data_IF_764968849061
#
_entry.id   IF_764968849061
#
_cell.length_a   1.000
_cell.length_b   1.000
_cell.length_c   1.000
_cell.angle_alpha   90.00
_cell.angle_beta   90.00
_cell.angle_gamma   90.00
#
_symmetry.space_group_name_H-M   'P 1'
#
loop_
_entity.id
_entity.type
_entity.pdbx_description
1 polymer ?
#
# COMPACT_ATOMS: atom_id res chain seq x y z
N UNK A 1 18.68 -23.58 -20.41
CA UNK A 1 17.92 -24.79 -20.49
C UNK A 1 16.63 -24.87 -21.25
N UNK A 2 15.79 -23.88 -21.60
CA UNK A 2 14.94 -24.00 -22.44
C UNK A 2 15.79 -23.90 -24.37
N UNK A 3 15.73 -24.74 -24.51
CA UNK A 3 15.83 -24.93 -26.19
C UNK A 3 14.92 -23.72 -26.71
N UNK A 4 15.51 -23.01 -28.17
CA UNK A 4 14.57 -22.36 -28.71
C UNK A 4 13.03 -22.75 -28.55
N UNK A 5 11.77 -21.51 -28.89
CA UNK A 5 10.91 -21.69 -28.91
C UNK A 5 10.17 -23.10 -27.85
N UNK A 6 10.94 -23.44 -27.21
CA UNK A 6 10.59 -24.15 -25.24
C UNK A 6 10.02 -22.86 -25.19
N UNK A 7 8.81 -23.82 -24.14
CA UNK A 7 7.98 -23.38 -23.51
C UNK A 7 8.34 -24.09 -21.98
N UNK A 8 8.30 -23.05 -20.88
CA UNK A 8 8.04 -23.08 -19.34
C UNK A 8 6.84 -22.91 -18.67
N UNK A 9 6.31 -23.76 -17.73
CA UNK A 9 5.28 -23.65 -17.32
C UNK A 9 5.31 -23.87 -16.15
N UNK A 10 4.95 -22.82 -15.38
CA UNK A 10 4.84 -23.02 -13.62
C UNK A 10 3.94 -22.87 -13.15
N UNK A 11 3.43 -23.25 -11.77
CA UNK A 11 2.35 -22.71 -10.99
C UNK A 11 2.95 -22.31 -9.72
N UNK A 12 2.96 -21.02 -9.47
CA UNK A 12 3.71 -20.16 -8.49
C UNK A 12 3.12 -19.23 -7.94
N UNK A 13 3.69 -18.25 -6.67
CA UNK A 13 2.98 -17.44 -5.99
C UNK A 13 2.44 -16.20 -6.78
N UNK A 14 1.27 -15.49 -6.45
CA UNK A 14 0.64 -14.34 -7.47
C UNK A 14 1.88 -12.92 -6.86
N UNK A 15 2.74 -13.14 -5.60
CA UNK A 15 3.18 -12.20 -5.37
C UNK A 15 4.43 -11.40 -6.22
N UNK A 16 4.62 -12.12 -7.09
CA UNK A 16 6.12 -11.34 -8.09
C UNK A 16 5.30 -10.66 -9.25
N UNK A 17 3.78 -10.43 -9.63
CA UNK A 17 3.22 -9.82 -10.29
C UNK A 17 3.97 -8.40 -10.04
N UNK A 18 3.38 -8.53 -8.42
CA UNK A 18 3.84 -6.73 -7.40
C UNK A 18 4.32 -6.57 -6.42
N UNK A 19 5.29 -7.14 -6.07
CA UNK A 19 6.45 -7.02 -5.51
C UNK A 19 7.26 -6.18 -5.97
N UNK A 20 8.47 -5.13 -5.61
CA UNK A 20 9.73 -4.67 -5.85
C UNK A 20 10.69 -5.46 -5.73
N UNK A 21 11.03 -6.61 -5.10
CA UNK A 21 12.03 -7.89 -4.73
C UNK A 21 11.81 -8.62 -6.21
N UNK A 22 10.73 -8.97 -7.05
CA UNK A 22 10.78 -9.44 -8.39
C UNK A 22 10.77 -8.61 -9.52
N UNK A 23 11.11 -7.53 -9.34
CA UNK A 23 11.33 -6.16 -10.33
C UNK A 23 12.21 -6.96 -11.23
N UNK A 24 13.32 -7.62 -10.93
CA UNK A 24 14.75 -7.99 -11.62
C UNK A 24 13.83 -9.74 -12.28
N UNK A 25 13.21 -10.01 -11.78
CA UNK A 25 12.91 -11.35 -12.80
C UNK A 25 11.57 -11.05 -13.10
N UNK A 26 10.71 -10.03 -13.46
CA UNK A 26 9.49 -9.44 -14.36
C UNK A 26 10.57 -8.90 -15.37
N UNK A 27 11.45 -7.87 -15.29
CA UNK A 27 12.24 -7.79 -16.41
C UNK A 27 12.74 -8.69 -17.12
N UNK A 28 13.69 -9.76 -16.72
CA UNK A 28 14.18 -10.92 -17.21
C UNK A 28 12.89 -11.43 -17.86
N UNK A 29 11.96 -11.84 -17.18
CA UNK A 29 10.56 -12.54 -18.37
C UNK A 29 10.37 -11.68 -19.65
N UNK A 30 10.06 -10.22 -19.46
CA UNK A 30 9.92 -9.27 -20.55
C UNK A 30 10.52 -9.27 -21.54
N UNK A 31 12.34 -9.72 -21.24
CA UNK A 31 13.01 -9.81 -22.05
C UNK A 31 13.25 -11.59 -23.20
N UNK A 32 13.12 -12.30 -22.11
CA UNK A 32 13.33 -13.44 -22.46
C UNK A 32 12.43 -14.56 -23.10
N UNK A 33 11.02 -13.76 -23.05
CA UNK A 33 9.89 -14.48 -24.46
C UNK A 33 9.13 -13.38 -23.84
N UNK A 34 7.53 -14.38 -24.75
CA UNK A 34 5.95 -13.98 -24.32
C UNK A 34 5.98 -14.45 -23.20
N UNK A 35 5.46 -13.59 -22.42
CA UNK A 35 4.93 -14.32 -21.18
C UNK A 35 3.25 -14.17 -21.31
N UNK A 36 2.71 -15.18 -20.13
CA UNK A 36 1.03 -15.71 -20.18
C UNK A 36 0.88 -16.23 -18.95
N UNK A 37 0.23 -15.17 -18.16
CA UNK A 37 0.09 -15.00 -16.77
C UNK A 37 -1.66 -15.58 -16.64
N UNK A 38 -1.89 -17.74 -16.05
CA UNK A 38 -3.19 -17.14 -15.46
C UNK A 38 -3.21 -16.97 -14.16
N UNK A 39 -4.55 -16.03 -13.67
CA UNK A 39 -4.70 -16.19 -12.38
C UNK A 39 -5.37 -17.16 -12.26
N UNK A 40 -5.47 -17.99 -11.10
CA UNK A 40 -6.35 -19.09 -10.31
C UNK A 40 -6.78 -19.17 -8.99
N UNK A 41 -5.99 -18.11 -8.04
CA UNK A 41 -6.41 -17.30 -6.61
C UNK A 41 -5.51 -18.71 -6.05
N UNK A 42 -6.07 -18.72 -4.55
CA UNK A 42 -6.24 -19.66 -3.56
C UNK A 42 -6.64 -21.35 -4.04
N UNK A 43 -5.75 -21.84 -4.61
CA UNK A 43 -6.11 -23.27 -5.47
C UNK A 43 -5.54 -24.28 -4.40
N UNK A 44 -4.61 -24.23 -3.37
CA UNK A 44 -4.29 -25.34 -3.03
C UNK A 44 -4.56 -25.08 -1.38
N UNK A 45 -5.37 -26.30 -1.21
CA UNK A 45 -6.08 -26.62 0.30
C UNK A 45 -5.38 -26.37 1.59
N UNK A 46 -5.48 -25.61 2.73
CA UNK A 46 -4.73 -25.54 4.05
C UNK A 46 -3.60 -24.39 3.50
N UNK A 47 -3.50 -24.12 2.52
CA UNK A 47 -2.27 -23.06 2.11
C UNK A 47 -2.82 -21.70 1.76
N UNK A 48 -2.23 -20.63 2.64
CA UNK A 48 -3.13 -19.71 2.41
C UNK A 48 -2.11 -18.23 1.36
N UNK A 49 -2.02 -18.98 0.12
CA UNK A 49 -1.36 -18.29 -0.99
C UNK A 49 -2.04 -18.15 -2.36
N UNK A 50 -2.26 -17.49 -3.11
CA UNK A 50 -3.20 -16.78 -3.84
C UNK A 50 -1.91 -17.54 -5.14
N UNK A 51 -2.02 -18.14 -6.59
CA UNK A 51 -1.48 -18.48 -7.07
C UNK A 51 -1.56 -18.23 -8.44
N UNK A 52 -0.80 -18.02 -9.75
CA UNK A 52 -0.38 -17.92 -11.20
C UNK A 52 -0.42 -19.03 -11.42
N UNK A 53 -0.69 -19.80 -12.76
CA UNK A 53 0.36 -20.54 -14.02
C UNK A 53 0.98 -19.19 -14.64
N UNK A 54 2.30 -19.52 -14.81
CA UNK A 54 3.10 -18.81 -15.83
C UNK A 54 3.74 -19.81 -16.54
N UNK A 55 3.25 -18.86 -18.03
CA UNK A 55 3.82 -19.36 -19.21
C UNK A 55 4.89 -18.60 -19.92
N UNK A 56 6.29 -19.01 -19.98
CA UNK A 56 6.93 -18.37 -20.73
C UNK A 56 7.50 -18.60 -21.72
N UNK A 57 7.29 -18.04 -23.25
CA UNK A 57 7.49 -18.86 -24.37
C UNK A 57 9.26 -18.25 -24.86
N UNK A 58 10.12 -18.69 -25.44
CA UNK A 58 11.03 -18.14 -25.46
C UNK A 58 10.85 -17.86 -27.03
N UNK A 59 11.43 -17.02 -27.17
CA UNK A 59 11.56 -16.16 -28.67
C UNK A 59 10.43 -15.05 -29.04
N UNK A 60 9.08 -15.08 -28.54
CA UNK A 60 8.24 -14.51 -28.38
C UNK A 60 8.54 -13.13 -27.47
N UNK A 61 7.36 -12.32 -27.81
CA UNK A 61 7.54 -10.96 -27.28
C UNK A 61 6.02 -10.30 -26.69
N UNK A 62 6.01 -9.84 -25.40
CA UNK A 62 4.59 -9.09 -24.98
C UNK A 62 4.10 -9.86 -23.59
N UNK A 63 2.69 -9.38 -23.03
CA UNK A 63 2.51 -10.13 -22.23
C UNK A 63 1.13 -10.19 -22.28
N UNK A 64 0.12 -11.20 -21.87
CA UNK A 64 -1.46 -11.79 -21.52
C UNK A 64 -1.22 -12.11 -20.41
N UNK A 65 -2.21 -11.44 -19.39
CA UNK A 65 -3.07 -11.60 -18.76
C UNK A 65 -4.32 -12.04 -18.55
N UNK A 66 -4.95 -13.08 -17.68
CA UNK A 66 -6.14 -13.82 -17.57
C UNK A 66 -6.76 -14.49 -16.78
N UNK A 67 -7.90 -13.87 -16.08
CA UNK A 67 -8.85 -14.35 -15.37
C UNK A 67 -9.66 -15.38 -15.57
N UNK A 68 -8.95 -16.80 -15.06
CA UNK A 68 -9.33 -18.00 -15.61
C UNK A 68 -9.45 -17.97 -17.07
N UNK A 69 -10.39 -17.95 -18.20
CA UNK A 69 -10.40 -18.27 -19.51
C UNK A 69 -10.00 -17.06 -20.14
N UNK A 70 -10.52 -15.69 -19.64
CA UNK A 70 -11.06 -14.68 -20.14
C UNK A 70 -9.51 -13.90 -20.15
N UNK A 71 -9.19 -13.50 -21.16
CA UNK A 71 -8.21 -12.62 -21.38
C UNK A 71 -8.20 -11.48 -21.08
N UNK A 72 -7.95 -10.92 -20.28
CA UNK A 72 -8.43 -9.32 -19.36
C UNK A 72 -7.23 -8.13 -19.48
N UNK A 73 -5.89 -8.47 -19.75
CA UNK A 73 -4.80 -7.57 -20.37
C UNK A 73 -4.02 -8.23 -21.24
N UNK A 74 -3.56 -7.27 -22.28
CA UNK A 74 -2.86 -7.86 -23.21
C UNK A 74 -1.69 -6.72 -23.60
N UNK A 75 -0.25 -6.46 -23.19
CA UNK A 75 0.28 -5.35 -23.27
C UNK A 75 1.41 -6.25 -24.08
N UNK A 76 1.72 -5.70 -25.74
CA UNK A 76 2.85 -6.47 -26.72
C UNK A 76 3.96 -6.05 -26.49
N UNK A 77 4.07 -4.79 -25.76
CA UNK A 77 5.71 -4.33 -25.56
C UNK A 77 5.35 -4.08 -23.91
N UNK A 78 5.75 -5.30 -23.21
CA UNK A 78 5.74 -5.52 -22.05
C UNK A 78 7.44 -5.48 -21.65
N UNK A 79 7.54 -4.49 -20.27
CA UNK A 79 8.88 -4.21 -20.09
C UNK A 79 9.14 -4.36 -18.87
N UNK A 80 8.87 -5.35 -18.22
CA UNK A 80 8.77 -5.58 -16.70
C UNK A 80 8.57 -5.07 -15.97
N UNK A 81 7.51 -3.94 -15.77
CA UNK A 81 6.39 -3.21 -14.83
C UNK A 81 5.64 -4.12 -14.03
N UNK A 82 4.69 -3.43 -13.38
CA UNK A 82 3.58 -4.79 -12.77
C UNK A 82 2.73 -4.88 -13.39
N UNK A 83 2.36 -6.45 -13.07
CA UNK A 83 1.39 -6.99 -13.32
C UNK A 83 0.11 -6.75 -12.84
N UNK A 84 -0.89 -6.21 -13.25
CA UNK A 84 -2.68 -5.86 -12.79
C UNK A 84 -3.47 -5.80 -13.67
N UNK A 85 -4.63 -6.33 -12.85
CA UNK A 85 -6.15 -6.20 -13.40
C UNK A 85 -6.80 -5.28 -13.90
N UNK A 86 -6.14 -4.92 -15.28
CA UNK A 86 -6.20 -3.09 -15.31
C UNK A 86 -7.54 -3.32 -16.46
N UNK A 87 -8.77 -2.39 -16.21
CA UNK A 87 -9.72 -2.09 -17.18
C UNK A 87 -10.05 -0.52 -17.41
N UNK A 88 -10.21 -0.43 -18.38
CA UNK A 88 -10.72 1.30 -18.99
C UNK A 88 -11.08 1.81 -17.29
N UNK A 89 -12.25 1.27 -16.49
CA UNK A 89 -12.49 2.29 -15.72
C UNK A 89 -11.61 1.89 -14.51
N UNK A 90 -11.27 1.62 -14.05
CA UNK A 90 -9.56 1.46 -13.28
C UNK A 90 -9.00 2.62 -13.54
N UNK A 91 -8.43 2.48 -14.61
CA UNK A 91 -7.13 3.02 -15.05
C UNK A 91 -8.05 4.72 -15.67
N UNK A 92 -9.24 4.57 -15.73
CA UNK A 92 -9.77 6.02 -16.17
C UNK A 92 -9.95 6.81 -14.43
N UNK A 93 -10.49 6.24 -13.61
CA UNK A 93 -10.00 6.31 -11.91
C UNK A 93 -8.95 6.59 -11.53
N UNK A 94 -7.72 5.98 -11.97
CA UNK A 94 -6.55 6.02 -11.76
C UNK A 94 -5.91 7.41 -12.32
N UNK A 95 -6.24 7.94 -13.07
CA UNK A 95 -5.82 9.17 -14.21
C UNK A 95 -6.74 10.38 -13.46
N UNK A 96 -7.94 10.24 -12.88
CA UNK A 96 -8.30 11.56 -12.46
C UNK A 96 -8.64 12.11 -10.88
N UNK A 97 -7.35 11.68 -10.70
CA UNK A 97 -7.01 12.52 -9.33
C UNK A 97 -5.40 12.09 -9.42
N UNK A 98 -4.93 12.88 -8.30
CA UNK A 98 -3.44 12.81 -8.26
C UNK A 98 -2.57 11.81 -7.28
N UNK A 99 -1.57 11.21 -7.86
CA UNK A 99 -1.09 10.13 -7.37
C UNK A 99 -0.95 10.64 -5.75
N UNK A 100 -0.95 9.79 -5.23
CA UNK A 100 -0.65 10.23 -3.45
C UNK A 100 1.02 10.35 -3.07
N UNK A 101 1.69 9.92 -4.18
CA UNK A 101 3.34 10.07 -3.65
C UNK A 101 3.43 11.21 -4.03
N UNK A 102 2.75 12.05 -4.88
CA UNK A 102 2.49 13.87 -5.22
C UNK A 102 2.34 14.68 -4.12
N UNK A 103 1.37 14.02 -3.74
CA UNK A 103 0.92 15.28 -2.10
C UNK A 103 1.60 14.66 -0.71
N UNK A 104 2.07 13.86 -0.38
CA UNK A 104 2.78 12.81 0.59
C UNK A 104 3.95 12.40 0.45
N UNK A 105 5.23 12.48 1.32
CA UNK A 105 5.81 11.56 1.71
C UNK A 105 5.72 10.58 2.48
N UNK A 106 5.93 9.06 2.27
CA UNK A 106 5.47 7.99 3.01
C UNK A 106 6.68 7.36 3.21
N UNK A 107 6.44 7.61 5.03
CA UNK A 107 7.67 6.48 6.10
C UNK A 107 6.91 4.80 6.51
N UNK A 108 7.48 4.52 6.94
CA UNK A 108 6.96 2.85 7.23
C UNK A 108 7.66 3.60 8.83
N UNK A 109 6.76 3.16 9.72
CA UNK A 109 7.14 2.98 11.31
C UNK A 109 8.17 2.53 11.68
N UNK A 110 8.96 3.12 13.04
CA UNK A 110 9.95 2.58 13.77
C UNK A 110 9.76 0.94 13.68
N UNK A 111 10.88 0.20 13.61
CA UNK A 111 11.05 -1.55 13.80
C UNK A 111 10.95 -1.95 14.64
N UNK A 112 10.69 -3.27 15.18
CA UNK A 112 10.91 -3.83 16.52
C UNK A 112 12.20 -3.68 17.13
N UNK A 113 13.38 -4.03 16.51
CA UNK A 113 14.72 -3.68 17.19
C UNK A 113 14.62 -2.34 17.46
N UNK A 114 14.57 -1.63 16.72
CA UNK A 114 14.47 0.32 17.40
C UNK A 114 13.97 0.30 18.32
N UNK A 115 12.83 0.00 18.57
CA UNK A 115 11.83 0.20 19.37
C UNK A 115 12.40 -0.33 20.87
N UNK A 116 12.52 -1.93 20.81
CA UNK A 116 13.56 -2.19 22.03
C UNK A 116 14.95 -1.85 22.51
N UNK A 117 15.13 -1.14 21.38
CA UNK A 117 16.75 -0.53 21.91
C UNK A 117 16.36 0.60 22.41
N UNK A 118 16.05 1.23 22.23
CA UNK A 118 15.13 2.66 22.84
C UNK A 118 15.31 2.94 24.36
N UNK A 119 15.94 3.88 25.36
CA UNK A 119 16.28 3.60 26.53
C UNK A 119 14.78 4.28 26.81
N UNK A 120 13.98 4.94 26.71
CA UNK A 120 12.76 5.08 27.27
C UNK A 120 11.66 4.26 26.46
N UNK A 121 11.46 3.24 26.36
CA UNK A 121 10.54 2.13 26.32
C UNK A 121 10.59 1.16 26.93
N UNK A 122 9.30 1.20 27.80
CA UNK A 122 9.56 0.08 29.06
C UNK A 122 8.53 -1.43 28.45
N UNK A 123 8.28 -2.59 28.71
CA UNK A 123 7.82 -3.50 28.62
C UNK A 123 6.58 -3.50 29.60
N UNK A 124 6.47 -2.49 30.29
CA UNK A 124 5.46 -2.63 31.34
C UNK A 124 4.57 -1.82 31.44
N UNK A 125 3.41 -1.38 31.24
CA UNK A 125 2.56 0.04 31.47
C UNK A 125 3.07 0.94 32.96
N UNK A 126 3.38 1.88 32.77
CA UNK A 126 3.97 2.76 33.79
C UNK A 126 2.97 4.30 33.51
N UNK A 127 2.34 4.89 35.24
CA UNK A 127 1.40 6.51 34.73
C UNK A 127 2.43 7.19 34.38
N UNK A 128 2.10 8.25 32.76
CA UNK A 128 2.75 8.99 31.97
C UNK A 128 3.12 7.97 30.41
N UNK A 129 3.32 6.84 30.38
CA UNK A 129 3.43 6.12 29.35
C UNK A 129 2.28 5.83 28.36
N UNK A 130 2.27 5.62 27.37
CA UNK A 130 1.25 5.04 26.14
C UNK A 130 1.84 3.67 25.38
N UNK A 131 0.97 3.35 25.24
CA UNK A 131 1.38 2.15 24.17
C UNK A 131 1.71 2.88 22.68
N UNK A 132 3.15 1.93 22.07
CA UNK A 132 3.72 1.73 21.11
C UNK A 132 2.66 1.19 20.45
N UNK A 133 1.45 1.79 19.36
CA UNK A 133 0.74 1.38 18.21
C UNK A 133 1.21 0.08 17.43
N UNK A 134 0.13 -0.79 16.36
CA UNK A 134 0.66 -1.61 15.74
C UNK A 134 -0.69 -1.77 14.69
N UNK A 135 -0.47 -2.03 13.88
CA UNK A 135 -1.57 -2.31 12.73
C UNK A 135 -2.98 -3.08 13.70
N UNK A 136 -2.94 -3.33 14.46
CA UNK A 136 -4.11 -3.82 15.16
C UNK A 136 -4.98 -2.37 16.02
N UNK A 137 -4.21 -1.64 15.91
CA UNK A 137 -4.72 -0.56 16.72
C UNK A 137 -5.18 0.26 15.73
N UNK A 138 -4.81 0.72 14.51
CA UNK A 138 -5.53 1.11 13.18
C UNK A 138 -6.83 0.27 12.67
N UNK A 139 -7.51 1.18 12.67
CA UNK A 139 -9.47 1.36 12.15
C UNK A 139 -9.60 2.12 10.88
N UNK A 140 -10.57 1.60 10.25
CA UNK A 140 -11.09 3.07 9.02
C UNK A 140 -11.83 3.59 10.06
N UNK A 141 -11.02 4.83 9.75
CA UNK A 141 -10.97 6.28 10.47
C UNK A 141 -11.02 6.69 11.97
N UNK A 142 -10.47 5.65 11.92
CA UNK A 142 -10.29 6.22 14.21
C UNK A 142 -9.11 5.01 14.35
N UNK A 143 -8.53 5.48 15.41
CA UNK A 143 -7.23 4.24 15.84
C UNK A 143 -7.64 4.38 17.87
N UNK A 144 -7.34 3.67 17.74
CA UNK A 144 -7.50 2.28 19.24
C UNK A 144 -6.20 2.97 20.02
N UNK A 145 -6.22 3.92 21.01
CA UNK A 145 -5.09 4.47 21.87
C UNK A 145 -4.76 3.56 22.73
N UNK A 146 -6.29 2.52 23.36
CA UNK A 146 -6.47 2.49 24.35
C UNK A 146 -5.27 1.06 24.62
N UNK A 147 -5.91 0.45 23.83
CA UNK A 147 -5.13 -1.43 24.07
C UNK A 147 -3.82 -1.45 23.47
N UNK A 148 -2.94 -1.87 24.74
CA UNK A 148 -1.71 -2.36 24.15
C UNK A 148 -1.68 -3.68 23.26
N UNK A 149 -0.77 -3.85 22.07
CA UNK A 149 -0.99 -5.07 21.31
C UNK A 149 0.43 -5.14 21.16
N UNK A 150 1.25 -4.04 21.43
CA UNK A 150 2.67 -4.43 20.98
C UNK A 150 3.55 -4.73 22.12
N UNK A 151 3.01 -4.59 23.60
CA UNK A 151 3.51 -4.97 24.68
C UNK A 151 4.45 -4.02 25.24
N UNK A 152 5.06 -2.55 23.95
CA UNK A 152 5.56 -2.11 24.46
C UNK A 152 4.71 -0.56 24.70
N UNK A 153 5.49 0.09 25.73
CA UNK A 153 5.03 1.47 26.60
C UNK A 153 6.24 2.28 26.43
N UNK A 154 6.03 3.97 25.84
CA UNK A 154 6.92 4.99 25.83
C UNK A 154 6.48 5.81 26.53
N UNK A 155 7.24 7.30 26.72
CA UNK A 155 6.52 8.41 27.05
C UNK A 155 6.14 9.15 25.37
N UNK A 156 5.04 9.55 25.86
CA UNK A 156 4.73 10.14 24.07
C UNK A 156 5.18 11.26 23.73
N UNK A 157 5.86 12.58 24.49
CA UNK A 157 6.70 13.20 24.15
C UNK A 157 8.01 12.66 23.52
N UNK A 158 8.73 11.53 23.68
CA UNK A 158 9.40 10.86 22.97
C UNK A 158 9.10 10.41 22.13
N UNK A 159 7.81 10.23 21.52
CA UNK A 159 7.82 9.64 20.37
C UNK A 159 8.67 9.57 18.99
N UNK A 160 8.90 11.61 18.94
CA UNK A 160 9.48 11.83 18.06
C UNK A 160 11.03 11.29 18.12
N UNK A 161 11.75 10.81 19.27
CA UNK A 161 13.22 10.46 18.72
C UNK A 161 13.14 9.04 18.27
N UNK A 162 11.98 8.21 18.09
CA UNK A 162 12.19 7.22 17.13
C UNK A 162 11.71 7.88 15.72
N UNK A 163 11.01 8.38 15.52
CA UNK A 163 10.70 9.13 14.02
C UNK A 163 10.03 10.55 14.17
N UNK A 164 10.76 11.35 13.47
CA UNK A 164 10.00 12.70 13.70
C UNK A 164 8.87 12.97 13.34
N UNK A 165 8.48 12.41 12.60
CA UNK A 165 6.69 12.43 11.98
C UNK A 165 5.44 12.22 13.67
N UNK A 166 6.41 11.60 14.26
CA UNK A 166 5.42 10.92 15.08
C UNK A 166 5.44 12.71 15.98
N UNK A 167 5.69 13.70 15.91
CA UNK A 167 6.11 14.70 16.32
C UNK A 167 5.11 15.67 15.96
N UNK A 168 3.71 15.49 15.37
CA UNK A 168 2.63 16.22 14.51
C UNK A 168 1.63 15.09 13.82
N UNK A 169 0.64 15.54 14.21
CA UNK A 169 -0.61 15.40 13.28
C UNK A 169 -0.70 14.59 12.01
N UNK A 170 -0.97 13.30 11.15
CA UNK A 170 -0.35 12.78 10.08
C UNK A 170 -1.24 11.69 9.90
N UNK A 171 -1.65 11.08 8.57
CA UNK A 171 -2.54 10.15 7.99
C UNK A 171 -1.17 8.87 8.79
N UNK A 172 -2.25 7.69 8.91
CA UNK A 172 -1.64 6.00 9.04
C UNK A 172 -2.65 5.32 8.33
N UNK A 173 -1.79 4.37 7.14
CA UNK A 173 -2.30 3.88 6.73
C UNK A 173 -1.63 2.38 6.82
N UNK A 174 -2.66 1.71 6.73
CA UNK A 174 -2.46 -0.09 7.09
C UNK A 174 -1.73 -0.53 5.94
N UNK A 175 -0.48 -1.16 6.67
CA UNK A 175 -0.04 -2.17 5.39
C UNK A 175 -0.12 -3.62 5.81
N UNK A 176 -0.77 -4.55 6.58
CA UNK A 176 -0.59 -5.55 6.61
C UNK A 176 -2.47 -6.02 6.82
N UNK A 177 -3.32 -5.17 6.07
CA UNK A 177 -4.66 -5.29 5.97
C UNK A 177 -5.45 -5.97 5.35
N UNK A 178 -4.18 -6.97 4.55
CA UNK A 178 -4.98 -7.54 2.97
C UNK A 178 -4.56 -6.43 1.68
N UNK A 179 -5.72 -6.52 0.63
CA UNK A 179 -5.23 -5.63 -0.30
C UNK A 179 -6.43 -4.55 -0.26
N UNK A 180 -6.60 -4.27 0.93
CA UNK A 180 -7.35 -3.35 1.21
C UNK A 180 -6.70 -1.76 1.95
N UNK A 181 -7.25 -0.88 1.70
CA UNK A 181 -6.74 0.70 2.05
C UNK A 181 -7.39 1.15 3.15
N UNK A 182 -6.71 0.65 4.52
CA UNK A 182 -7.28 1.76 5.84
C UNK A 182 -6.56 2.43 6.27
N UNK A 183 -7.21 4.02 6.75
CA UNK A 183 -6.40 5.21 7.22
C UNK A 183 -7.32 5.51 8.38
N UNK A 184 -6.66 6.62 9.17
CA UNK A 184 -7.02 7.00 10.05
C UNK A 184 -5.86 8.33 10.63
N UNK A 185 -6.84 9.28 10.76
CA UNK A 185 -5.61 10.60 11.32
C UNK A 185 -5.40 10.38 12.61
N UNK A 186 -3.95 10.38 12.80
CA UNK A 186 -3.34 10.13 14.35
C UNK A 186 -3.29 11.85 14.90
N UNK A 187 -4.24 12.34 15.13
CA UNK A 187 -3.99 13.53 16.00
C UNK A 187 -3.61 13.49 17.45
N UNK A 188 -3.32 12.45 17.91
CA UNK A 188 -2.72 11.96 19.46
C UNK A 188 -1.04 12.23 19.47
N UNK A 189 -0.39 12.02 17.59
CA UNK A 189 0.98 11.46 17.48
C UNK A 189 1.30 10.57 18.34
N UNK A 190 1.15 9.37 18.58
CA UNK A 190 1.48 8.14 19.20
C UNK A 190 2.38 7.53 18.60
N UNK A 191 3.32 6.60 19.19
CA UNK A 191 4.75 5.97 18.84
C UNK A 191 3.76 4.78 17.77
N UNK A 192 4.72 4.33 16.75
CA UNK A 192 4.39 3.45 16.11
C UNK A 192 5.05 1.98 15.74
N UNK A 193 4.88 0.84 15.66
CA UNK A 193 6.09 -0.31 15.19
C UNK A 193 5.46 -0.99 14.05
N UNK A 194 4.52 -0.02 13.19
CA UNK A 194 3.54 -0.79 12.19
C UNK A 194 3.17 0.24 11.00
N UNK A 195 2.91 -0.01 9.99
CA UNK A 195 2.19 1.03 9.08
C UNK A 195 2.98 1.80 8.78
N UNK A 196 2.15 2.33 7.49
CA UNK A 196 2.38 3.19 6.43
C UNK A 196 1.74 5.17 7.24
N UNK A 197 2.95 5.93 7.24
CA UNK A 197 2.46 7.26 7.68
C UNK A 197 2.77 8.20 6.63
N UNK A 198 1.98 8.96 6.25
CA UNK A 198 1.44 10.11 5.12
C UNK A 198 1.98 11.53 5.40
N UNK A 199 3.43 12.22 5.25
CA UNK A 199 3.80 13.13 6.11
C UNK A 199 3.23 14.32 4.49
N UNK A 200 2.55 15.45 4.97
CA UNK A 200 2.27 16.32 3.82
C UNK A 200 3.44 16.41 2.87
N UNK A 201 3.37 17.08 1.79
CA UNK A 201 4.66 17.95 0.72
C UNK A 201 4.22 19.54 0.73
N UNK A 202 2.88 19.26 0.59
CA UNK A 202 2.29 20.36 0.05
C UNK A 202 1.17 20.90 1.70
N UNK A 203 1.28 22.44 1.59
CA UNK A 203 0.18 22.67 2.20
C UNK A 203 -1.10 22.70 2.23
N UNK A 204 -2.29 22.87 3.23
CA UNK A 204 -3.41 22.71 2.87
C UNK A 204 -4.40 21.73 2.46
N UNK A 205 -4.19 20.32 2.93
CA UNK A 205 -4.56 19.47 2.72
C UNK A 205 -5.67 19.13 3.54
N UNK A 206 -7.00 18.91 3.31
CA UNK A 206 -7.77 18.40 4.30
C UNK A 206 -7.74 17.12 4.18
N UNK A 207 -6.64 16.35 5.47
CA UNK A 207 -6.36 15.35 6.15
C UNK A 207 -7.85 14.30 6.37
N UNK A 208 -8.20 15.06 7.11
CA UNK A 208 -9.75 14.44 7.32
C UNK A 208 -10.59 13.24 6.26
N UNK A 209 -10.80 15.03 5.40
CA UNK A 209 -11.21 14.19 3.82
C UNK A 209 -11.00 13.24 3.27
N UNK A 210 -9.61 13.59 3.16
CA UNK A 210 -8.57 12.25 2.47
C UNK A 210 -8.88 10.75 3.47
N UNK A 211 -8.82 10.97 4.80
CA UNK A 211 -8.99 9.58 5.09
C UNK A 211 -10.40 9.08 5.47
N UNK A 212 -11.18 10.22 5.01
CA UNK A 212 -12.54 9.49 4.81
C UNK A 212 -12.56 8.66 3.39
N UNK A 213 -11.93 9.79 2.42
CA UNK A 213 -11.91 9.12 0.92
C UNK A 213 -11.00 7.94 0.95
N UNK A 214 -9.89 7.81 1.47
CA UNK A 214 -8.97 6.42 1.46
C UNK A 214 -9.71 5.16 1.85
N UNK A 215 -10.83 5.68 2.80
CA UNK A 215 -11.70 4.07 3.24
C UNK A 215 -12.73 4.04 2.42
N UNK A 216 -13.26 4.57 1.15
CA UNK A 216 -14.57 4.78 0.77
C UNK A 216 -14.03 3.49 -0.10
N UNK A 217 -15.51 3.27 -0.55
CA UNK A 217 -15.70 1.87 -1.08
C UNK A 217 -15.21 2.23 -2.88
N UNK A 218 -14.99 3.19 -3.05
CA UNK A 218 -14.49 3.58 -4.52
C UNK A 218 -12.72 2.85 -4.68
N UNK A 219 -12.29 3.78 -3.66
CA UNK A 219 -10.48 3.22 -3.03
C UNK A 219 -10.33 1.52 -2.97
N UNK A 220 -11.58 1.11 -2.34
CA UNK A 220 -11.34 -0.21 -2.16
C UNK A 220 -11.78 -1.01 -3.33
N UNK A 221 -12.75 -0.40 -4.25
CA UNK A 221 -12.87 -1.57 -5.78
C UNK A 221 -11.93 -0.68 -6.28
N UNK A 222 -11.54 0.07 -6.24
CA UNK A 222 -9.86 0.53 -7.36
C UNK A 222 -8.85 -1.26 -6.83
N UNK A 223 -8.57 -1.17 -5.16
CA UNK A 223 -7.34 -1.69 -4.85
C UNK A 223 -7.97 -2.79 -5.15
N UNK A 224 -9.03 -3.52 -5.17
CA UNK A 224 -9.28 -4.81 -5.31
C UNK A 224 -9.21 -5.44 -6.62
N UNK A 225 -9.79 -4.57 -7.73
CA UNK A 225 -9.46 -4.91 -9.03
C UNK A 225 -8.40 -5.31 -9.73
N UNK A 226 -6.90 -3.92 -9.39
CA UNK A 226 -5.86 -4.38 -10.21
C UNK A 226 -5.32 -5.43 -9.35
N UNK A 227 -5.11 -5.43 -7.93
CA UNK A 227 -4.48 -6.26 -7.27
C UNK A 227 -4.82 -7.46 -6.44
N UNK A 228 -5.76 -7.76 -6.66
CA UNK A 228 -6.90 -9.23 -6.27
C UNK A 228 -6.20 -9.38 -4.91
N UNK A 229 -5.85 -10.50 -4.90
CA UNK A 229 -5.34 -11.15 -3.16
C UNK A 229 -3.57 -11.48 -3.95
N UNK A 230 -2.86 -11.07 -4.55
CA UNK A 230 -1.51 -11.37 -4.73
C UNK A 230 -0.86 -11.48 -3.37
N UNK A 231 -1.33 -10.93 -2.81
CA UNK A 231 -0.65 -10.08 -1.53
C UNK A 231 -1.26 -10.27 -0.66
N UNK A 232 -0.95 -10.43 0.98
CA UNK A 232 -1.60 -10.03 2.53
C UNK A 232 -1.53 -8.42 2.61
N UNK A 233 -1.21 -7.92 1.76
CA UNK A 233 -0.39 -6.42 2.30
C UNK A 233 -0.98 -5.64 1.12
N UNK A 234 -0.91 -3.85 1.58
CA UNK A 234 -1.07 -2.70 0.67
C UNK A 234 0.37 -2.59 0.57
N UNK A 235 0.79 -2.27 -0.33
CA UNK A 235 2.44 -2.75 -0.59
C UNK A 235 3.10 -0.95 -0.99
N UNK A 236 3.64 -0.05 -0.20
CA UNK A 236 4.05 0.90 -0.85
C UNK A 236 3.65 1.52 -2.55
N UNK A 237 3.89 0.73 -3.16
CA UNK A 237 4.08 0.74 -4.55
C UNK A 237 2.66 0.73 -4.85
N UNK A 238 1.34 0.25 -4.10
CA UNK A 238 0.25 0.34 -4.56
C UNK A 238 -0.23 1.65 -4.21
N UNK A 239 0.00 1.83 -3.04
CA UNK A 239 -0.29 3.27 -2.02
C UNK A 239 0.22 4.45 -2.54
N UNK A 240 1.32 4.64 -2.98
CA UNK A 240 1.54 5.28 -3.86
C UNK A 240 1.19 5.78 -4.83
N UNK A 241 0.23 5.13 -5.53
CA UNK A 241 -0.80 5.24 -6.88
C UNK A 241 -2.06 5.35 -6.56
N UNK A 242 -2.32 5.85 -4.96
CA UNK A 242 -3.80 6.09 -5.23
C UNK A 242 -4.41 7.54 -5.14
N UNK A 243 -5.21 7.99 -6.03
CA UNK A 243 -5.51 8.82 -6.89
C UNK A 243 -6.06 9.74 -6.30
N UNK A 244 -6.08 10.59 -5.61
CA UNK A 244 -6.44 11.36 -4.48
C UNK A 244 -7.58 12.36 -5.61
N UNK A 245 -8.47 13.21 -5.26
CA UNK A 245 -9.75 13.77 -6.68
C UNK A 245 -9.34 15.42 -6.28
N UNK A 246 -9.02 16.16 -7.28
CA UNK A 246 -8.71 17.40 -6.85
C UNK A 246 -9.14 18.08 -6.08
N UNK A 247 -10.47 18.17 -5.89
CA UNK A 247 -11.32 18.80 -4.86
C UNK A 247 -10.68 18.56 -3.38
N UNK A 248 -9.86 17.54 -2.82
CA UNK A 248 -9.60 17.75 -1.67
C UNK A 248 -7.70 18.13 -1.44
N UNK A 249 -7.36 18.53 -2.99
CA UNK A 249 -5.85 19.63 -2.34
C UNK A 249 -6.59 21.14 -2.72
N UNK A 250 -7.48 21.28 -2.91
CA UNK A 250 -7.63 22.68 -3.70
C UNK A 250 -8.87 23.83 -2.62
N UNK A 251 -9.41 22.51 -1.88
CA UNK A 251 -10.39 23.40 -1.11
C UNK A 251 -9.81 23.53 0.87
N UNK A 252 -9.41 25.01 0.29
CA UNK A 252 -9.30 26.02 1.57
C UNK A 252 -8.54 27.60 1.00
N UNK A 253 -9.94 27.79 0.34
CA UNK A 253 -9.48 29.64 0.28
C UNK A 253 -9.76 29.72 1.68
N UNK A 254 -9.24 30.86 2.79
CA UNK A 254 -9.43 31.52 3.76
C UNK A 254 -10.37 31.99 3.94
N UNK A 255 -10.92 32.27 4.96
CA UNK A 255 -11.53 33.09 5.03
C UNK A 255 -11.37 34.17 4.91
N UNK A 256 -12.71 35.08 4.11
CA UNK A 256 -11.89 36.71 4.13
C UNK A 256 -11.68 37.76 5.35
N UNK A 257 -11.13 37.89 5.66
CA UNK A 257 -11.11 38.45 6.68
C UNK A 257 -11.84 40.37 6.29
N UNK A 258 -12.85 41.05 7.44
CA UNK A 258 -13.98 41.58 7.10
C UNK A 258 -12.56 42.63 6.43
N UNK A 259 -13.25 42.97 5.09
CA UNK A 259 -12.62 44.59 4.89
C UNK A 259 -13.02 45.87 6.57
N UNK A 260 -11.70 45.90 6.89
CA UNK A 260 -12.16 47.27 8.30
C UNK A 260 -12.69 48.47 7.11
N UNK A 261 -14.04 48.76 7.52
CA UNK A 261 -14.94 50.06 7.04
C UNK A 261 -14.28 51.03 8.23
#
# INVERSE_FOLDING_TARGET
MLKPDGKLVFVVPASWLVLDDFSKLRLFLAHAGRLTVYYVGKVFQRRNVSCVVMVLERNGKGMNLYDGEKLIVSKPDYKGELIRFETPQVLEFERGGIALEHLFDIYFAARSPEIRAHPQVSTKPQKGLVPILTGRNLKPGWIDYEHCYSGFWMPREAAPTLRFFYGFPHIVVGHTKGTRVVAALDERCYPWREEFHLVPKVGNLDLQAIVRYLNSEAVQTYARTLYRDFVPHLTLTMLKRVPIPQELVSRNEMPKLPLEG
#
